data_IF_872463701473
#
_entry.id   IF_872463701473
#
_cell.length_a   1.000
_cell.length_b   1.000
_cell.length_c   1.000
_cell.angle_alpha   90.00
_cell.angle_beta   90.00
_cell.angle_gamma   90.00
#
_symmetry.space_group_name_H-M   'P 1'
#
loop_
_entity.id
_entity.type
_entity.pdbx_description
1 polymer ?
#
# COMPACT_ATOMS: atom_id res chain seq x y z
N UNK A 1 23.49 -11.61 -11.19
CA UNK A 1 22.88 -11.00 -10.25
C UNK A 1 23.06 -10.42 -9.34
N UNK A 2 23.59 -9.09 -8.95
CA UNK A 2 24.09 -8.87 -7.38
C UNK A 2 22.72 -8.69 -6.35
N UNK A 3 23.18 -8.36 -5.06
CA UNK A 3 22.00 -8.02 -3.93
C UNK A 3 21.11 -6.73 -4.38
N UNK A 4 22.43 -6.08 -4.58
CA UNK A 4 22.06 -4.52 -4.75
C UNK A 4 20.83 -4.05 -6.20
N UNK A 5 21.22 -4.92 -7.39
CA UNK A 5 20.44 -5.30 -8.74
C UNK A 5 18.91 -5.65 -7.94
N UNK A 6 19.15 -7.04 -7.63
CA UNK A 6 18.00 -7.63 -6.94
C UNK A 6 16.93 -6.04 -6.28
N UNK A 7 17.73 -5.66 -5.40
CA UNK A 7 16.57 -4.73 -4.22
C UNK A 7 16.40 -3.55 -5.56
N UNK A 8 17.06 -3.07 -6.46
CA UNK A 8 17.05 -2.27 -7.36
C UNK A 8 15.41 -2.63 -8.19
N UNK A 9 15.66 -3.72 -8.93
CA UNK A 9 14.42 -4.39 -9.18
C UNK A 9 13.05 -4.59 -8.59
N UNK A 10 13.48 -4.77 -7.41
CA UNK A 10 12.03 -5.23 -6.52
C UNK A 10 11.27 -3.69 -6.89
N UNK A 11 12.25 -2.70 -6.23
CA UNK A 11 12.20 -1.34 -6.03
C UNK A 11 11.11 -0.49 -7.14
N UNK A 12 11.84 -0.90 -8.37
CA UNK A 12 11.09 -0.94 -10.06
C UNK A 12 9.60 -1.57 -10.03
N UNK A 13 9.94 -2.72 -10.08
CA UNK A 13 8.53 -3.33 -9.66
C UNK A 13 7.30 -2.98 -9.10
N UNK A 14 8.28 -2.65 -7.72
CA UNK A 14 6.90 -1.76 -6.65
C UNK A 14 6.51 -0.30 -7.03
N UNK A 15 6.92 0.01 -7.79
CA UNK A 15 6.87 1.76 -8.17
C UNK A 15 6.04 1.43 -9.33
N UNK A 16 6.28 0.53 -9.89
CA UNK A 16 5.29 0.00 -11.35
C UNK A 16 3.95 -0.54 -11.19
N UNK A 17 3.73 -1.22 -9.96
CA UNK A 17 2.64 -1.51 -9.19
C UNK A 17 1.54 -0.39 -8.54
N UNK A 18 2.21 0.47 -8.06
CA UNK A 18 1.47 1.43 -7.63
C UNK A 18 1.27 2.81 -8.66
N UNK A 19 1.85 2.96 -9.75
CA UNK A 19 1.81 3.90 -10.87
C UNK A 19 0.60 3.40 -11.47
N UNK A 20 0.64 2.01 -12.26
CA UNK A 20 -0.39 1.35 -12.37
C UNK A 20 -1.50 1.06 -11.82
N UNK A 21 -2.19 1.41 -10.47
CA UNK A 21 -2.99 1.49 -9.33
C UNK A 21 -3.43 2.98 -9.55
N UNK A 22 -2.64 3.83 -9.67
CA UNK A 22 -2.81 5.23 -9.52
C UNK A 22 -3.42 5.67 -11.42
N UNK A 23 -3.11 5.22 -12.44
CA UNK A 23 -3.50 5.21 -13.30
C UNK A 23 -5.11 4.63 -13.44
N UNK A 24 -5.25 3.44 -13.09
CA UNK A 24 -6.29 2.52 -12.95
C UNK A 24 -7.77 3.45 -12.28
N UNK A 25 -7.33 4.25 -10.72
CA UNK A 25 -8.09 4.50 -9.72
C UNK A 25 -8.20 6.50 -10.72
N UNK A 26 -7.47 7.03 -11.73
CA UNK A 26 -7.88 8.30 -12.28
C UNK A 26 -8.62 7.97 -13.18
N UNK A 27 -8.67 6.68 -13.86
CA UNK A 27 -9.81 6.36 -15.12
C UNK A 27 -11.20 5.56 -13.88
N UNK A 28 -11.08 5.42 -13.33
CA UNK A 28 -11.83 5.16 -12.21
C UNK A 28 -12.99 6.44 -11.95
N UNK A 29 -12.31 7.35 -11.45
CA UNK A 29 -12.20 8.79 -10.82
C UNK A 29 -12.97 9.44 -12.05
N UNK A 30 -12.60 9.55 -12.99
CA UNK A 30 -13.12 9.93 -14.27
C UNK A 30 -14.49 9.63 -15.03
N UNK A 31 -14.89 8.37 -14.60
CA UNK A 31 -16.11 7.46 -14.66
C UNK A 31 -17.34 7.66 -14.37
N UNK A 32 -18.15 8.45 -15.03
CA UNK A 32 -19.53 8.83 -13.93
C UNK A 32 -20.16 7.77 -13.68
N UNK A 33 -20.38 6.77 -13.65
CA UNK A 33 -20.96 5.52 -13.15
C UNK A 33 -20.32 4.44 -11.98
N UNK A 34 -18.84 4.84 -12.11
CA UNK A 34 -17.85 4.12 -11.10
C UNK A 34 -18.49 4.33 -9.29
N UNK A 35 -18.56 3.64 -8.91
CA UNK A 35 -18.90 3.36 -7.35
C UNK A 35 -17.99 2.84 -6.65
N UNK A 36 -16.66 2.68 -6.98
CA UNK A 36 -15.29 2.30 -6.11
C UNK A 36 -15.17 3.49 -4.82
N UNK A 37 -15.52 3.56 -3.71
CA UNK A 37 -14.95 4.40 -3.17
C UNK A 37 -13.41 4.33 -2.52
N UNK A 38 -12.59 5.35 -2.62
CA UNK A 38 -11.11 5.31 -2.13
C UNK A 38 -11.30 5.90 -0.46
N UNK A 39 -10.38 4.96 0.18
CA UNK A 39 -10.07 5.25 1.59
C UNK A 39 -8.98 6.42 1.61
N UNK A 40 -8.22 6.38 0.68
CA UNK A 40 -6.82 6.91 0.64
C UNK A 40 -7.46 8.60 0.02
N UNK A 41 -7.02 10.16 0.41
CA UNK A 41 -7.39 11.32 -0.85
C UNK A 41 -6.05 10.72 -1.91
N UNK A 42 -7.03 11.21 -3.25
CA UNK A 42 -5.92 11.35 -4.38
C UNK A 42 -4.64 11.67 -4.23
N UNK A 43 -5.01 13.22 -3.86
CA UNK A 43 -3.51 14.09 -3.55
C UNK A 43 -2.34 13.17 -2.81
N UNK A 44 -2.68 12.39 -1.65
CA UNK A 44 -2.23 12.07 -1.05
C UNK A 44 -1.05 10.74 -1.27
N UNK A 45 -2.33 10.06 -2.78
CA UNK A 45 -1.16 9.01 -3.49
C UNK A 45 -0.12 9.58 -4.42
N UNK A 46 -0.50 10.92 -4.63
CA UNK A 46 0.29 11.41 -6.01
C UNK A 46 1.20 12.21 -4.88
N UNK A 47 1.40 12.49 -4.07
CA UNK A 47 2.15 13.02 -3.52
C UNK A 47 3.32 11.98 -3.11
N UNK A 48 2.88 10.84 -2.78
CA UNK A 48 3.95 9.45 -2.37
C UNK A 48 3.82 8.98 -3.38
N UNK A 49 3.72 8.87 -4.66
CA UNK A 49 4.26 8.43 -5.98
C UNK A 49 5.02 9.26 -6.64
N UNK A 50 5.13 10.68 -6.37
CA UNK A 50 5.88 11.31 -6.62
C UNK A 50 7.39 11.56 -5.97
N UNK A 51 7.08 11.59 -4.54
CA UNK A 51 8.44 11.10 -3.62
C UNK A 51 9.17 9.89 -4.29
N UNK A 52 8.40 9.26 -4.53
CA UNK A 52 9.10 7.37 -5.10
C UNK A 52 9.31 7.88 -6.35
N UNK A 53 8.86 8.03 -7.00
CA UNK A 53 9.55 8.52 -8.74
C UNK A 53 10.86 9.09 -7.92
N UNK A 54 10.91 10.32 -7.75
CA UNK A 54 11.86 11.65 -7.03
C UNK A 54 13.02 10.73 -7.14
N UNK A 55 13.04 9.81 -5.86
CA UNK A 55 13.85 8.79 -5.05
C UNK A 55 14.65 8.23 -6.43
N UNK A 56 13.67 7.34 -7.22
CA UNK A 56 14.23 6.97 -8.05
C UNK A 56 15.21 7.40 -9.07
N UNK A 57 14.22 8.38 -9.64
CA UNK A 57 15.57 9.63 -9.88
C UNK A 57 16.73 9.69 -9.98
N UNK A 58 17.27 9.52 -8.73
CA UNK A 58 18.11 10.33 -7.70
C UNK A 58 19.16 9.18 -7.97
N UNK A 59 18.32 7.65 -7.61
CA UNK A 59 19.09 6.61 -7.73
C UNK A 59 20.05 6.35 -8.98
N UNK A 60 18.99 6.61 -9.93
CA UNK A 60 19.40 6.18 -11.42
C UNK A 60 20.68 7.11 -11.58
N UNK A 61 20.01 8.12 -11.46
CA UNK A 61 21.63 9.53 -11.68
C UNK A 61 22.63 8.92 -10.97
N UNK A 62 22.48 8.82 -9.67
CA UNK A 62 23.75 8.39 -8.52
C UNK A 62 24.16 7.26 -9.30
N UNK A 63 23.69 5.98 -9.32
CA UNK A 63 24.40 4.91 -10.13
C UNK A 63 24.89 5.13 -11.36
N UNK A 64 24.34 5.81 -12.22
CA UNK A 64 25.76 6.67 -13.46
C UNK A 64 26.49 7.76 -13.32
N UNK A 65 26.79 7.96 -12.26
CA UNK A 65 28.34 8.61 -11.69
C UNK A 65 28.76 7.95 -11.03
N UNK A 66 28.62 6.36 -10.88
CA UNK A 66 29.34 5.85 -10.25
C UNK A 66 29.06 5.59 -8.87
N UNK A 67 28.17 6.49 -8.53
CA UNK A 67 27.97 6.01 -6.44
C UNK A 67 27.02 4.90 -6.72
N UNK A 68 27.44 3.79 -5.56
CA UNK A 68 26.88 2.72 -5.03
C UNK A 68 25.40 3.06 -4.18
N UNK A 69 24.28 3.24 -4.44
CA UNK A 69 22.95 3.56 -4.08
C UNK A 69 22.45 2.41 -3.54
N UNK A 70 22.29 3.40 -1.81
CA UNK A 70 21.79 2.04 -0.65
C UNK A 70 20.11 2.15 -1.03
N UNK A 71 19.71 1.15 -1.60
CA UNK A 71 18.30 0.91 -1.98
C UNK A 71 17.88 0.94 -0.64
N UNK A 72 17.80 2.19 -0.27
CA UNK A 72 16.30 2.11 0.89
C UNK A 72 15.03 1.94 0.14
N UNK A 73 14.30 0.76 0.58
CA UNK A 73 13.15 0.83 0.00
C UNK A 73 12.01 1.93 0.90
N UNK A 74 11.64 2.27 0.04
CA UNK A 74 10.28 3.07 0.64
C UNK A 74 9.66 2.39 1.66
N UNK A 75 9.47 2.78 2.94
CA UNK A 75 9.09 2.86 4.47
C UNK A 75 7.58 2.67 3.95
N UNK A 76 6.75 2.01 3.27
CA UNK A 76 5.52 1.89 3.67
C UNK A 76 5.34 1.35 5.26
N UNK A 77 4.63 2.78 6.27
CA UNK A 77 4.37 2.16 7.10
C UNK A 77 2.68 2.07 6.58
N UNK A 78 2.27 0.49 6.86
CA UNK A 78 0.99 0.49 6.74
C UNK A 78 0.70 -0.85 7.27
N UNK A 79 1.23 -0.90 8.58
CA UNK A 79 0.76 -1.82 9.85
C UNK A 79 0.31 -1.16 10.90
N UNK A 80 -0.47 -0.13 10.99
CA UNK A 80 -1.38 0.16 11.91
C UNK A 80 -2.84 -0.40 11.73
N UNK A 81 -2.72 -1.64 12.31
CA UNK A 81 -3.55 -2.47 12.53
C UNK A 81 -4.59 -2.15 13.58
N UNK A 82 -5.96 -1.70 13.37
CA UNK A 82 -6.76 -2.16 14.31
C UNK A 82 -7.88 -2.58 13.64
N UNK A 83 -8.19 -4.05 13.79
CA UNK A 83 -9.41 -4.43 14.22
C UNK A 83 -9.46 -5.12 15.08
N UNK A 84 -10.32 -4.70 16.43
CA UNK A 84 -10.75 -5.99 17.33
C UNK A 84 -11.60 -6.67 16.26
N UNK A 85 -11.54 -8.38 16.91
CA UNK A 85 -12.15 -9.32 16.59
C UNK A 85 -13.60 -9.01 17.42
N UNK A 86 -14.85 -8.83 16.61
CA UNK A 86 -16.07 -8.77 17.50
C UNK A 86 -15.66 -10.53 18.47
N UNK A 87 -16.18 -10.31 19.54
CA UNK A 87 -16.13 -11.29 20.33
C UNK A 87 -17.88 -11.86 19.76
N UNK A 88 -18.06 -12.70 19.38
CA UNK A 88 -19.28 -13.59 19.21
C UNK A 88 -19.93 -14.02 20.74
N UNK A 89 -21.05 -13.31 21.26
CA UNK A 89 -21.61 -13.56 22.39
C UNK A 89 -22.05 -15.22 22.85
N UNK A 90 -21.29 -16.06 23.58
CA UNK A 90 -21.68 -17.13 23.88
C UNK A 90 -22.66 -17.43 24.76
N UNK A 91 -23.72 -18.35 23.92
CA UNK A 91 -24.65 -18.00 24.23
C UNK A 91 -24.59 -18.62 25.95
N UNK A 92 -25.00 -18.33 26.74
CA UNK A 92 -25.42 -18.53 28.06
C UNK A 92 -26.38 -19.36 28.39
N UNK A 93 -25.95 -20.07 29.24
CA UNK A 93 -27.14 -21.35 29.50
C UNK A 93 -27.73 -21.18 30.39
N UNK A 94 -29.10 -21.07 30.00
CA UNK A 94 -30.15 -20.64 30.98
C UNK A 94 -31.17 -21.52 31.31
N UNK A 95 -31.17 -22.16 32.75
CA UNK A 95 -31.81 -22.70 33.40
C UNK A 95 -33.57 -22.82 33.03
N UNK A 96 -34.14 -24.09 32.62
CA UNK A 96 -35.41 -24.28 32.86
C UNK A 96 -35.64 -25.09 33.97
N UNK A 97 -36.02 -24.05 34.88
CA UNK A 97 -36.37 -24.26 36.18
C UNK A 97 -37.96 -23.79 36.32
N UNK A 98 -38.71 -24.27 36.13
CA UNK A 98 -40.20 -24.28 36.66
C UNK A 98 -40.87 -25.45 36.40
N UNK A 99 -41.68 -26.15 37.32
CA UNK A 99 -43.01 -26.69 37.79
C UNK A 99 -44.17 -26.57 36.90
N UNK A 100 -44.36 -27.55 36.23
CA UNK A 100 -45.67 -27.82 36.67
C UNK A 100 -45.96 -29.65 37.08
#
# INVERSE_FOLDING_TARGET
>A
MTKDELLFNAWLTSLNQRLGRYVVRLMDEATPTATTEYTVPLAEVEAALGRDLLELADAILGKSAGFTVPVQRPSNQAGTRPRRTPELPSPDSSTATNCR
#
